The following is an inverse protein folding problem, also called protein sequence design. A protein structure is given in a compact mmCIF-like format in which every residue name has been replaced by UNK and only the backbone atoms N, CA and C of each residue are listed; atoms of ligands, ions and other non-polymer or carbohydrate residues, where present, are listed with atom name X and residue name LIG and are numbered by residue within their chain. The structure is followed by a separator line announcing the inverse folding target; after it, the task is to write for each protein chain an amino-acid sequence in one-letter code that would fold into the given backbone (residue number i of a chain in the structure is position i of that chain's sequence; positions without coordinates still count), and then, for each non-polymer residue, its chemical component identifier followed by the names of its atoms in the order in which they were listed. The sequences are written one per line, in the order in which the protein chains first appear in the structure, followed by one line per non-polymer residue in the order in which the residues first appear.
data_IF_261390790997
#
_entry.id   IF_261390790997
#
_cell.length_a   1.000
_cell.length_b   1.000
_cell.length_c   1.000
_cell.angle_alpha   90.00
_cell.angle_beta   90.00
_cell.angle_gamma   90.00
#
_symmetry.space_group_name_H-M   'P 1'
#
loop_
_entity.id
_entity.type
_entity.pdbx_description
1 polymer ?
#
# COMPACT_ATOMS: atom_id res chain seq x y z
N UNK A 1 -5.14 -22.09 12.16
CA UNK A 1 -4.81 -22.61 13.78
C UNK A 1 -5.33 -21.75 15.11
N UNK A 2 -5.99 -22.53 15.47
CA UNK A 2 -6.70 -22.25 16.79
C UNK A 2 -5.36 -22.21 18.10
N UNK A 3 -4.40 -23.13 18.05
CA UNK A 3 -3.56 -23.45 19.29
C UNK A 3 -2.19 -23.16 18.66
N UNK A 4 -1.31 -22.21 19.25
CA UNK A 4 0.33 -22.32 18.70
C UNK A 4 1.14 -23.63 19.05
N UNK A 5 1.85 -24.51 18.62
CA UNK A 5 2.73 -25.48 19.26
C UNK A 5 3.96 -24.86 20.60
N UNK A 6 3.86 -25.73 21.55
CA UNK A 6 4.61 -25.58 22.81
C UNK A 6 6.08 -25.10 22.23
N UNK A 7 7.33 -25.72 21.58
CA UNK A 7 8.26 -24.97 21.18
C UNK A 7 8.11 -23.58 20.95
N UNK A 8 7.58 -23.51 19.97
CA UNK A 8 7.30 -21.78 19.38
C UNK A 8 7.09 -20.80 20.60
N UNK A 9 5.90 -20.83 21.94
CA UNK A 9 5.59 -20.45 22.35
C UNK A 9 6.81 -20.39 23.62
N UNK A 10 7.52 -21.35 23.56
CA UNK A 10 8.65 -21.34 24.48
C UNK A 10 9.87 -20.57 24.44
N UNK A 11 9.94 -19.97 22.93
CA UNK A 11 10.99 -19.10 22.50
C UNK A 11 11.05 -17.73 22.26
N UNK A 12 9.50 -17.30 22.57
CA UNK A 12 8.84 -15.98 22.23
C UNK A 12 9.34 -14.97 23.28
N UNK A 13 9.22 -15.25 24.28
CA UNK A 13 10.09 -14.22 25.44
C UNK A 13 11.98 -14.43 24.77
N UNK A 14 12.59 -15.09 24.40
CA UNK A 14 13.95 -15.11 24.33
C UNK A 14 14.42 -14.19 22.72
N UNK A 15 13.49 -15.05 21.71
CA UNK A 15 13.39 -13.93 20.29
C UNK A 15 12.41 -12.75 20.60
N UNK A 16 12.10 -12.02 21.41
CA UNK A 16 11.79 -10.65 21.74
C UNK A 16 12.65 -10.12 22.39
N UNK A 17 13.30 -10.66 23.30
CA UNK A 17 13.97 -9.74 24.27
C UNK A 17 15.85 -9.85 23.60
N UNK A 18 15.94 -10.49 22.56
CA UNK A 18 17.51 -10.65 21.79
C UNK A 18 17.19 -9.38 20.52
N UNK A 19 18.04 -9.37 20.00
CA UNK A 19 19.02 -8.81 18.87
C UNK A 19 17.13 -8.38 17.46
N UNK A 20 16.71 -7.22 17.58
CA UNK A 20 15.96 -7.26 16.43
C UNK A 20 16.27 -6.52 15.29
N UNK A 21 16.15 -7.43 14.48
CA UNK A 21 17.13 -6.74 12.96
C UNK A 21 16.03 -6.20 12.02
N UNK A 22 14.30 -6.48 12.74
CA UNK A 22 13.35 -5.46 11.62
C UNK A 22 13.99 -3.85 12.01
N UNK A 23 14.34 -3.51 13.11
CA UNK A 23 14.57 -2.57 13.34
C UNK A 23 16.09 -1.94 12.47
N UNK A 24 17.11 -2.69 11.94
CA UNK A 24 17.45 -2.23 10.53
C UNK A 24 16.59 -1.79 9.16
N UNK A 25 15.26 -2.54 8.99
CA UNK A 25 14.28 -2.05 7.87
C UNK A 25 13.90 -0.81 8.08
N UNK A 26 13.37 -0.48 9.49
CA UNK A 26 12.60 0.58 9.60
C UNK A 26 12.88 2.03 10.25
N UNK A 27 14.44 1.88 10.53
CA UNK A 27 15.02 2.93 10.27
C UNK A 27 15.75 3.93 9.44
N UNK A 28 16.17 4.99 9.23
CA UNK A 28 16.27 5.85 7.90
C UNK A 28 17.91 5.00 7.80
N UNK A 29 17.45 5.30 6.33
CA UNK A 29 18.44 4.01 5.34
C UNK A 29 17.85 2.82 5.21
N UNK A 30 16.98 2.37 5.88
CA UNK A 30 16.76 1.05 6.09
C UNK A 30 16.05 0.78 5.05
N UNK A 31 15.97 -0.36 4.01
CA UNK A 31 14.73 -0.77 2.80
C UNK A 31 13.48 -0.15 3.25
N UNK A 32 12.74 -0.58 3.98
CA UNK A 32 11.16 -0.48 4.43
C UNK A 32 10.61 0.67 4.53
N UNK A 33 11.51 1.26 5.00
CA UNK A 33 12.07 3.12 5.79
C UNK A 33 11.73 3.52 4.10
N UNK A 34 13.13 3.20 3.51
CA UNK A 34 13.17 4.28 2.26
C UNK A 34 11.64 3.78 1.13
N UNK A 35 11.47 2.82 1.38
CA UNK A 35 10.27 2.56 0.49
C UNK A 35 8.83 3.22 0.91
N UNK A 36 8.88 3.14 2.03
CA UNK A 36 7.77 3.89 2.50
C UNK A 36 7.66 5.17 2.49
N UNK A 37 8.72 5.92 2.36
CA UNK A 37 9.22 7.51 2.25
C UNK A 37 9.01 7.69 0.64
N UNK A 38 9.54 6.80 -0.16
CA UNK A 38 9.00 7.00 -1.63
C UNK A 38 7.15 6.70 -2.14
N UNK A 39 6.85 5.81 -1.27
CA UNK A 39 5.70 5.53 -1.99
C UNK A 39 4.68 6.95 -1.35
N UNK A 40 5.12 7.00 -0.69
CA UNK A 40 4.43 8.60 0.56
C UNK A 40 4.17 9.54 -0.68
N UNK A 41 5.15 9.97 -0.92
CA UNK A 41 5.91 11.15 -1.38
C UNK A 41 5.02 11.23 -2.90
N UNK A 42 5.58 9.90 -3.56
CA UNK A 42 5.29 9.75 -4.82
C UNK A 42 3.18 9.89 -5.15
N UNK A 43 2.82 9.04 -4.27
CA UNK A 43 1.04 9.01 -4.43
C UNK A 43 0.89 10.40 -3.68
N UNK A 44 0.99 11.30 -3.05
CA UNK A 44 1.27 12.57 -2.56
C UNK A 44 0.89 13.78 -4.21
N UNK A 45 2.01 13.39 -4.97
CA UNK A 45 2.47 14.14 -6.16
C UNK A 45 1.47 13.73 -7.24
N UNK A 46 0.19 12.63 -6.89
CA UNK A 46 -0.73 12.54 -8.15
C UNK A 46 -1.85 13.31 -7.67
N UNK A 47 -1.69 14.41 -8.78
CA UNK A 47 -3.29 15.54 -8.34
C UNK A 47 -5.07 14.27 -8.38
N UNK A 48 -5.62 14.77 -6.84
CA UNK A 48 -6.41 13.94 -6.49
C UNK A 48 -6.75 12.56 -6.07
N UNK A 49 -5.25 12.35 -5.66
CA UNK A 49 -4.98 10.71 -4.43
C UNK A 49 -4.44 11.97 -3.38
N UNK A 50 -4.72 11.28 -1.90
CA UNK A 50 -4.06 11.53 -1.05
C UNK A 50 -3.40 10.29 0.03
N UNK A 51 -2.39 10.72 0.77
CA UNK A 51 -2.66 9.27 1.50
C UNK A 51 -1.90 10.28 3.23
N UNK A 52 -2.33 9.22 3.77
CA UNK A 52 -1.44 9.23 5.61
C UNK A 52 -0.01 8.66 5.04
N UNK A 53 0.73 9.23 5.82
CA UNK A 53 1.81 8.54 6.34
C UNK A 53 2.06 7.29 6.95
N UNK A 54 1.98 6.13 6.96
CA UNK A 54 1.83 4.79 7.41
C UNK A 54 2.92 4.52 8.45
N UNK A 55 2.36 4.24 9.74
CA UNK A 55 3.56 4.47 10.93
C UNK A 55 4.18 3.08 11.81
N UNK A 56 3.46 2.12 10.73
CA UNK A 56 3.45 0.55 10.89
C UNK A 56 3.74 -0.32 9.68
N UNK A 57 3.81 -1.43 9.94
CA UNK A 57 4.09 -2.40 8.43
C UNK A 57 4.25 -1.88 7.88
N UNK A 58 3.81 -2.43 6.16
CA UNK A 58 3.87 -1.88 4.93
C UNK A 58 2.99 -1.92 3.96
N UNK A 59 2.02 -1.16 4.34
CA UNK A 59 0.92 -0.91 3.73
C UNK A 59 0.74 0.56 3.55
N UNK A 60 0.33 1.04 2.46
CA UNK A 60 -0.34 2.21 2.59
C UNK A 60 -1.96 2.57 1.87
N UNK A 61 -2.55 3.21 2.20
CA UNK A 61 -4.67 3.19 2.02
C UNK A 61 -4.52 4.78 1.32
N UNK A 62 -3.74 4.67 0.61
CA UNK A 62 -4.47 6.52 -0.38
C UNK A 62 -6.15 6.29 -0.40
N UNK A 63 -6.39 7.83 -0.48
CA UNK A 63 -7.75 8.19 -0.64
C UNK A 63 -7.47 8.90 -2.36
N UNK A 64 -9.02 8.90 -2.45
CA UNK A 64 -8.96 8.99 -4.64
C UNK A 64 -9.62 10.30 -4.18
N UNK A 65 -10.07 11.05 -4.83
CA UNK A 65 -11.28 12.12 -5.05
C UNK A 65 -12.18 11.60 -6.32
N UNK A 66 -13.20 11.32 -5.73
CA UNK A 66 -14.13 10.08 -6.52
C UNK A 66 -15.04 11.16 -7.29
N UNK A 67 -15.21 12.06 -6.99
CA UNK A 67 -15.69 13.35 -8.09
C UNK A 67 -14.83 13.62 -9.40
N UNK A 68 -13.64 13.72 -9.01
CA UNK A 68 -12.61 14.55 -10.03
C UNK A 68 -12.50 12.76 -10.82
N UNK A 69 -12.78 11.80 -10.46
CA UNK A 69 -12.58 10.39 -11.39
C UNK A 69 -13.76 9.85 -11.66
N UNK A 70 -15.17 10.55 -11.26
CA UNK A 70 -15.97 9.43 -11.18
C UNK A 70 -16.50 8.46 -10.51
N UNK A 71 -15.77 8.11 -9.42
CA UNK A 71 -15.53 6.55 -9.27
C UNK A 71 -16.52 6.33 -8.00
N UNK A 72 -17.59 5.49 -8.45
CA UNK A 72 -18.52 4.97 -7.45
C UNK A 72 -18.79 3.81 -7.47
N UNK A 73 -17.53 3.04 -7.72
CA UNK A 73 -17.37 1.15 -7.49
C UNK A 73 -15.68 0.71 -7.36
N UNK A 74 -15.15 0.58 -6.25
CA UNK A 74 -13.87 0.83 -5.92
C UNK A 74 -12.97 -0.84 -6.84
N UNK A 75 -14.14 -1.93 -6.77
CA UNK A 75 -13.78 -2.74 -6.96
C UNK A 75 -13.67 -2.94 -8.56
N UNK A 76 -14.64 -2.13 -9.37
CA UNK A 76 -14.25 -2.11 -10.96
C UNK A 76 -13.32 -1.03 -11.48
N UNK A 77 -12.89 0.10 -10.00
CA UNK A 77 -11.68 0.71 -10.61
C UNK A 77 -10.38 -0.46 -10.29
N UNK A 78 -10.27 -0.66 -9.25
CA UNK A 78 -9.53 -1.43 -9.33
C UNK A 78 -9.21 -2.92 -10.58
N UNK A 79 -9.94 -3.63 -10.94
CA UNK A 79 -10.34 -4.25 -12.26
C UNK A 79 -9.68 -3.12 -13.84
N UNK A 80 -10.26 -1.94 -13.48
CA UNK A 80 -9.54 -1.50 -14.60
C UNK A 80 -8.17 -0.92 -14.85
N UNK A 81 -7.67 -0.37 -13.49
CA UNK A 81 -6.26 -0.51 -13.39
C UNK A 81 -5.52 -1.56 -13.24
N UNK A 82 -5.40 -2.99 -13.09
CA UNK A 82 -4.95 -4.02 -13.63
C UNK A 82 -5.41 -4.24 -14.94
N UNK A 83 -6.49 -4.26 -15.47
CA UNK A 83 -6.28 -4.23 -17.14
C UNK A 83 -5.27 -3.37 -17.95
N UNK A 84 -5.87 -2.11 -17.66
CA UNK A 84 -4.95 -1.09 -18.30
C UNK A 84 -3.20 -1.00 -18.02
N UNK A 85 -3.11 -1.07 -16.98
CA UNK A 85 -1.70 -0.96 -16.28
C UNK A 85 -0.82 -2.20 -15.55
N UNK A 86 -1.75 -3.34 -15.60
CA UNK A 86 -1.27 -4.92 -15.38
C UNK A 86 -0.82 -4.26 -14.49
N UNK A 87 -0.99 -3.99 -12.84
CA UNK A 87 -0.31 -3.27 -11.44
C UNK A 87 -1.94 -3.59 -10.39
N UNK A 88 -1.90 -4.62 -9.76
CA UNK A 88 -2.43 -4.87 -8.68
C UNK A 88 -2.86 -4.21 -7.74
N UNK A 89 -3.70 -3.66 -7.51
CA UNK A 89 -4.23 -2.88 -6.35
C UNK A 89 -5.48 -3.64 -5.30
N UNK A 90 -5.65 -3.31 -3.78
CA UNK A 90 -6.66 -4.04 -3.23
C UNK A 90 -8.08 -2.57 -2.82
N UNK A 91 -9.14 -2.77 -3.40
CA UNK A 91 -9.93 -1.96 -2.65
C UNK A 91 -10.58 -2.15 -1.63
N UNK A 92 -10.85 -0.56 -1.27
CA UNK A 92 -11.24 -0.33 0.01
C UNK A 92 -12.55 -1.22 0.84
N UNK A 93 -13.55 -1.56 0.25
CA UNK A 93 -14.04 -2.85 0.33
C UNK A 93 -13.69 -3.91 0.79
N UNK A 94 -12.22 -4.31 0.34
CA UNK A 94 -12.05 -5.85 0.57
C UNK A 94 -11.41 -5.81 2.55
N UNK A 95 -11.54 -4.29 2.71
CA UNK A 95 -11.25 -4.11 4.32
C UNK A 95 -12.79 -3.69 5.34
N UNK A 96 -13.90 -3.39 4.51
CA UNK A 96 -15.09 -3.05 5.08
C UNK A 96 -14.95 -1.60 5.09
N UNK A 97 -14.25 -1.27 4.45
CA UNK A 97 -14.83 0.60 4.19
C UNK A 97 -15.93 0.67 3.08
N UNK A 98 -16.53 1.43 3.76
CA UNK A 98 -18.06 1.69 3.25
C UNK A 98 -18.00 2.67 1.77
N UNK A 99 -16.86 3.72 1.83
CA UNK A 99 -16.72 4.30 0.85
C UNK A 99 -15.86 3.66 -0.54
N UNK A 100 -16.50 4.28 -1.83
CA UNK A 100 -15.25 3.91 -3.02
C UNK A 100 -14.12 4.54 -3.09
N UNK A 101 -13.56 5.44 -2.14
CA UNK A 101 -12.93 6.64 -2.43
C UNK A 101 -11.23 6.15 -1.76
N UNK A 102 -11.34 4.76 -1.50
CA UNK A 102 -10.03 4.15 -0.57
C UNK A 102 -8.99 3.25 -1.64
N UNK A 103 -8.03 3.13 -1.45
CA UNK A 103 -7.73 1.49 -1.82
C UNK A 103 -5.90 0.93 -1.41
N UNK A 104 -5.59 0.27 -1.22
CA UNK A 104 -4.50 -0.52 -0.41
C UNK A 104 -3.26 -1.03 -1.58
N UNK A 105 -2.09 -0.12 -0.77
CA UNK A 105 -1.10 -0.83 -1.46
C UNK A 105 0.19 -1.69 -0.76
N UNK A 106 0.94 -2.02 -0.91
CA UNK A 106 1.37 -3.13 -0.27
C UNK A 106 3.39 -2.16 -0.90
N UNK A 107 4.07 -1.52 -0.42
CA UNK A 107 5.44 -0.96 -0.71
C UNK A 107 6.57 -1.89 0.02
N UNK A 108 6.26 -3.26 -0.02
CA UNK A 108 7.46 -4.09 0.21
C UNK A 108 8.15 -4.17 -1.20
N UNK A 109 7.82 -3.99 -2.98
CA UNK A 109 8.72 -4.08 -3.62
C UNK A 109 9.91 -3.52 -3.51
N UNK A 110 11.36 -3.45 -4.63
CA UNK A 110 12.08 -2.92 -4.58
C UNK A 110 11.81 -1.04 -5.24
N UNK A 111 12.97 -0.30 -5.11
CA UNK A 111 12.05 1.00 -5.15
C UNK A 111 12.33 1.27 -6.73
N UNK A 112 12.60 0.37 -8.02
CA UNK A 112 12.71 0.65 -8.84
C UNK A 112 11.19 -0.32 -9.69
N UNK A 113 11.03 -1.20 -8.69
CA UNK A 113 9.37 -1.50 -9.03
C UNK A 113 8.47 -0.75 -8.27
N UNK A 114 8.60 -0.28 -7.69
CA UNK A 114 7.89 1.04 -7.07
C UNK A 114 7.48 1.97 -8.12
N UNK A 115 8.43 2.74 -8.41
CA UNK A 115 8.52 3.98 -9.53
C UNK A 115 8.18 3.54 -10.60
N UNK A 116 7.99 2.13 -11.53
CA UNK A 116 7.79 2.23 -12.45
C UNK A 116 5.99 1.83 -11.70
N UNK A 117 5.27 1.33 -10.88
CA UNK A 117 3.75 1.35 -10.28
C UNK A 117 3.68 2.50 -10.23
N UNK A 118 4.07 3.36 -10.14
CA UNK A 118 4.14 4.70 -9.76
C UNK A 118 4.18 5.81 -11.30
N UNK A 119 4.49 5.53 -11.52
CA UNK A 119 4.50 6.31 -13.06
C UNK A 119 3.37 5.52 -14.42
N UNK A 120 2.86 4.44 -13.85
CA UNK A 120 1.70 3.67 -14.88
C UNK A 120 0.63 4.35 -13.98
N UNK A 121 0.48 4.17 -12.69
CA UNK A 121 -0.37 4.82 -11.65
C UNK A 121 -0.76 6.47 -12.22
N UNK A 122 0.41 7.15 -12.20
CA UNK A 122 0.08 8.65 -12.62
C UNK A 122 -0.51 9.15 -14.08
N UNK A 123 0.30 7.89 -14.92
CA UNK A 123 -0.25 7.93 -16.44
C UNK A 123 -2.13 7.53 -16.05
N UNK A 124 -2.21 6.28 -15.68
CA UNK A 124 -3.69 6.09 -14.96
C UNK A 124 -4.59 7.40 -14.76
N UNK A 125 -4.70 7.88 -13.75
CA UNK A 125 -5.27 9.36 -13.28
C UNK A 125 -4.74 10.34 -14.26
N UNK A 126 -4.07 10.63 -14.90
CA UNK A 126 -4.03 11.52 -16.11
C UNK A 126 -5.73 11.48 -16.64
N UNK A 127 -5.82 10.46 -17.18
CA UNK A 127 -6.98 10.65 -17.99
C UNK A 127 -8.05 9.29 -17.41
N UNK A 128 -8.05 8.71 -16.45
CA UNK A 128 -9.39 7.72 -15.67
C UNK A 128 -10.22 9.03 -15.06
N UNK A 129 -11.76 7.89 -15.97
CA UNK A 129 -12.80 8.18 -15.48
C UNK A 129 -13.70 6.94 -15.67
N UNK A 130 -14.01 6.47 -14.49
CA UNK A 130 -14.96 5.27 -14.71
C UNK A 130 -16.49 5.66 -15.01
N UNK A 131 -16.86 4.80 -16.28
CA UNK A 131 -17.70 4.41 -16.80
C UNK A 131 -18.66 4.01 -16.34
#
# INVERSE_FOLDING_TARGET
RLCSNVPAQSIVQTALGGYQSVNEYIQPGGRVYEQREFIYKALNDIPGISAVKPRAAFYIFPKIDTEKFNIYNDEQFALDFLHDKQVLIVPGKGFNWNQPDHFRIVYLPDIRQLDRAMKKMKEFFATYKQV
#
